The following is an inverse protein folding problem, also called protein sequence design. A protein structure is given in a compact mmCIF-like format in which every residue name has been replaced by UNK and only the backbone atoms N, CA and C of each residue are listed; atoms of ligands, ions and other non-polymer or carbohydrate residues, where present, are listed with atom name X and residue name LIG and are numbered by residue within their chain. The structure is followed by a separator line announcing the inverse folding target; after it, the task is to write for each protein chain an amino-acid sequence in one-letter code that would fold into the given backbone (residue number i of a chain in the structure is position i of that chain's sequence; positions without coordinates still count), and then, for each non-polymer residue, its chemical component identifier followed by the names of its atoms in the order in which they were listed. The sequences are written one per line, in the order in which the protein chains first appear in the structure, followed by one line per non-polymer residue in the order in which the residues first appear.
data_IF_078650117408
#
_entry.id   IF_078650117408
#
_cell.length_a   1.000
_cell.length_b   1.000
_cell.length_c   1.000
_cell.angle_alpha   90.00
_cell.angle_beta   90.00
_cell.angle_gamma   90.00
#
_symmetry.space_group_name_H-M   'P 1'
#
loop_
_entity.id
_entity.type
_entity.pdbx_description
1 polymer ?
#
# COMPACT_ATOMS: atom_id res chain seq x y z
N UNK A 1 -1.68 3.13 -0.75
CA UNK A 1 -3.37 3.49 -1.05
C UNK A 1 -3.72 4.74 -0.88
N UNK A 2 -3.03 5.19 0.22
CA UNK A 2 -3.22 7.14 0.41
C UNK A 2 -2.74 7.85 -0.59
N UNK A 3 -1.94 7.69 -0.98
CA UNK A 3 -0.91 8.19 -2.09
C UNK A 3 -2.10 8.49 -3.49
N UNK A 4 -3.05 7.90 -4.01
CA UNK A 4 -3.85 7.99 -4.88
C UNK A 4 -5.33 8.89 -4.35
N UNK A 5 -5.54 9.25 -3.18
CA UNK A 5 -6.29 10.02 -2.63
C UNK A 5 -5.85 11.19 -2.65
N UNK A 6 -5.06 11.60 -2.42
CA UNK A 6 -4.17 12.18 -2.19
C UNK A 6 -3.96 12.93 -4.36
N UNK A 7 -3.98 12.63 -4.42
CA UNK A 7 -3.54 13.10 -6.11
C UNK A 7 -4.84 13.25 -6.29
N UNK A 8 -5.88 12.51 -6.27
CA UNK A 8 -7.62 12.70 -6.44
C UNK A 8 -8.25 13.64 -5.95
N UNK A 9 -7.58 14.70 -4.74
CA UNK A 9 -7.66 15.49 -4.51
C UNK A 9 -7.07 16.51 -5.16
N UNK A 10 -6.14 16.58 -5.44
CA UNK A 10 -5.58 17.43 -5.71
C UNK A 10 -5.90 18.12 -7.18
N UNK A 11 -5.86 16.98 -8.02
CA UNK A 11 -7.19 17.31 -9.58
C UNK A 11 -8.25 17.59 -8.87
N UNK A 12 -9.05 17.55 -8.22
CA UNK A 12 -10.67 17.97 -7.84
C UNK A 12 -10.83 19.55 -7.18
N UNK A 13 -9.13 19.68 -6.70
CA UNK A 13 -8.84 21.49 -6.55
C UNK A 13 -8.59 21.98 -7.40
N UNK A 14 -8.00 21.32 -8.46
CA UNK A 14 -7.42 22.04 -9.75
C UNK A 14 -8.32 22.13 -10.47
N UNK A 15 -9.54 21.01 -10.79
CA UNK A 15 -10.59 21.94 -11.38
C UNK A 15 -12.15 22.63 -11.00
N UNK A 16 -11.79 22.43 -9.99
CA UNK A 16 -12.64 23.44 -8.73
C UNK A 16 -11.74 25.25 -9.17
N UNK A 17 -10.39 24.80 -9.35
CA UNK A 17 -10.06 26.44 -9.16
C UNK A 17 -9.32 27.10 -8.02
N UNK A 18 -9.29 26.25 -7.24
CA UNK A 18 -9.04 26.44 -5.42
C UNK A 18 -7.66 26.34 -5.06
N UNK A 19 -6.79 27.32 -6.25
CA UNK A 19 -5.56 27.79 -5.41
C UNK A 19 -6.09 28.39 -4.13
N UNK A 20 -4.95 28.62 -3.39
CA UNK A 20 -4.35 29.14 -1.70
C UNK A 20 -4.69 30.23 -1.92
N UNK A 21 -5.21 30.95 -3.19
CA UNK A 21 -5.24 32.70 -2.83
C UNK A 21 -6.48 33.06 -1.80
N UNK A 22 -6.10 34.16 -0.56
CA UNK A 22 -6.55 34.52 0.29
C UNK A 22 -8.43 34.33 0.31
N UNK A 23 -9.00 33.80 1.57
CA UNK A 23 -10.15 33.69 1.75
C UNK A 23 -10.68 35.57 1.68
N UNK A 24 -10.66 35.93 0.27
CA UNK A 24 -11.29 37.16 0.09
C UNK A 24 -12.75 37.12 -0.59
N UNK A 25 -13.70 37.31 0.50
CA UNK A 25 -15.29 37.20 -0.07
C UNK A 25 -15.64 36.69 -1.29
N UNK A 26 -14.97 35.34 -1.76
CA UNK A 26 -15.82 35.36 -2.90
C UNK A 26 -17.54 35.39 -3.20
N UNK A 27 -17.91 34.92 -1.91
CA UNK A 27 -19.14 34.80 -1.75
C UNK A 27 -19.69 35.81 -1.81
N UNK A 28 -19.39 36.87 -1.05
CA UNK A 28 -19.68 38.46 -1.58
C UNK A 28 -20.11 38.99 -3.32
N UNK A 29 -19.14 38.46 -3.83
CA UNK A 29 -18.70 38.99 -5.29
C UNK A 29 -19.44 38.35 -6.04
N UNK A 30 -19.36 36.50 -5.97
CA UNK A 30 -20.60 35.82 -6.40
C UNK A 30 -21.86 36.12 -6.32
N UNK A 31 -22.40 36.44 -4.71
CA UNK A 31 -23.78 37.32 -4.38
C UNK A 31 -24.12 38.57 -5.31
N UNK A 32 -23.09 39.31 -5.44
CA UNK A 32 -23.16 40.64 -6.18
C UNK A 32 -23.46 40.45 -8.07
N UNK A 33 -22.84 39.50 -8.27
CA UNK A 33 -22.66 39.43 -9.75
C UNK A 33 -23.79 38.42 -10.08
N UNK A 34 -24.17 37.50 -9.18
CA UNK A 34 -25.67 36.61 -9.29
C UNK A 34 -26.78 37.76 -9.45
N UNK A 35 -26.76 38.67 -8.20
CA UNK A 35 -27.76 39.92 -7.78
C UNK A 35 -27.82 40.55 -9.23
N UNK A 36 -26.53 41.16 -10.12
CA UNK A 36 -26.25 42.08 -11.11
C UNK A 36 -26.93 41.36 -12.05
N UNK A 37 -26.69 39.91 -12.58
CA UNK A 37 -27.30 39.04 -13.49
C UNK A 37 -28.60 38.64 -13.47
N UNK A 38 -29.10 38.46 -12.41
CA UNK A 38 -30.69 38.25 -12.29
C UNK A 38 -31.31 39.72 -12.23
N UNK A 39 -31.20 40.57 -12.40
CA UNK A 39 -31.17 42.39 -12.48
C UNK A 39 -31.45 42.64 -13.63
N UNK A 40 -30.27 42.00 -15.04
CA UNK A 40 -30.05 42.81 -15.67
C UNK A 40 -30.59 41.69 -17.13
N UNK A 41 -30.50 40.53 -16.64
CA UNK A 41 -31.26 38.77 -17.30
C UNK A 41 -32.97 38.80 -17.16
N UNK A 42 -33.71 39.04 -15.77
CA UNK A 42 -34.79 39.11 -15.57
C UNK A 42 -35.72 40.04 -16.80
N UNK A 43 -35.44 41.31 -16.38
CA UNK A 43 -36.38 41.89 -17.42
C UNK A 43 -36.40 42.01 -18.66
N UNK A 44 -35.18 41.28 -19.49
CA UNK A 44 -34.76 41.20 -20.96
C UNK A 44 -34.95 39.82 -21.63
N UNK A 45 -34.41 38.82 -20.89
CA UNK A 45 -34.30 37.71 -21.49
C UNK A 45 -35.41 36.05 -20.87
N UNK A 46 -35.94 36.42 -19.86
CA UNK A 46 -36.58 35.79 -19.37
C UNK A 46 -38.41 36.08 -18.79
N UNK A 47 -38.67 37.47 -19.12
CA UNK A 47 -39.87 37.86 -18.99
C UNK A 47 -40.70 37.98 -17.58
N UNK A 48 -39.98 37.27 -16.66
CA UNK A 48 -39.96 36.53 -15.31
C UNK A 48 -40.66 37.84 -14.63
N UNK A 49 -41.79 38.24 -13.91
CA UNK A 49 -41.52 39.56 -13.29
C UNK A 49 -40.83 39.08 -11.87
N UNK A 50 -40.10 40.59 -11.33
CA UNK A 50 -39.31 40.61 -10.70
C UNK A 50 -39.78 40.41 -8.71
N UNK A 51 -41.14 40.03 -9.13
CA UNK A 51 -41.91 39.87 -7.93
C UNK A 51 -41.71 38.57 -7.69
N UNK A 52 -42.21 38.08 -8.22
CA UNK A 52 -41.63 35.96 -8.69
C UNK A 52 -40.95 35.60 -7.95
N UNK A 53 -39.73 36.38 -8.49
CA UNK A 53 -38.28 35.77 -8.24
C UNK A 53 -37.74 36.47 -6.54
N UNK A 54 -38.50 37.73 -6.51
CA UNK A 54 -37.93 37.96 -5.14
C UNK A 54 -38.86 37.26 -4.16
N UNK A 55 -39.76 36.42 -4.71
CA UNK A 55 -40.51 35.42 -4.15
C UNK A 55 -39.60 34.08 -3.85
N UNK A 56 -39.19 33.12 -4.82
CA UNK A 56 -38.47 32.64 -4.76
C UNK A 56 -37.21 32.70 -4.76
N UNK A 57 -36.15 34.03 -4.05
CA UNK A 57 -35.09 34.67 -3.55
C UNK A 57 -35.04 34.73 -2.08
N UNK A 58 -36.41 34.60 -1.59
CA UNK A 58 -37.07 35.15 0.00
C UNK A 58 -36.88 33.39 0.05
N UNK A 59 -37.71 32.89 -0.52
CA UNK A 59 -37.63 30.98 -0.44
C UNK A 59 -36.11 30.31 -0.26
N UNK A 60 -35.14 30.88 -0.90
CA UNK A 60 -33.73 30.12 -1.06
C UNK A 60 -33.41 31.40 0.09
N UNK A 61 -33.39 32.40 0.03
CA UNK A 61 -32.34 32.99 1.36
C UNK A 61 -32.89 32.93 2.86
N UNK A 62 -34.03 32.76 2.27
CA UNK A 62 -35.01 32.01 4.06
C UNK A 62 -34.17 30.51 4.72
N UNK A 63 -32.95 30.34 3.59
CA UNK A 63 -31.84 29.10 4.19
C UNK A 63 -30.41 29.86 4.71
N UNK A 64 -30.47 31.01 4.61
CA UNK A 64 -29.21 31.96 4.70
C UNK A 64 -29.29 33.28 5.51
N UNK A 65 -30.53 33.62 6.23
CA UNK A 65 -30.10 34.90 7.26
C UNK A 65 -30.25 33.93 8.77
N UNK A 66 -29.20 33.73 9.14
CA UNK A 66 -29.59 33.75 10.46
C UNK A 66 -28.30 35.39 10.68
N UNK A 67 -29.16 35.95 11.31
CA UNK A 67 -28.83 37.04 12.57
C UNK A 67 -29.85 38.21 12.92
N UNK A 68 -29.95 38.00 14.46
CA UNK A 68 -31.23 38.78 14.83
C UNK A 68 -32.48 38.06 15.27
N UNK A 69 -32.75 37.15 15.64
CA UNK A 69 -34.08 36.24 16.22
C UNK A 69 -34.13 35.40 16.72
N UNK A 70 -33.67 34.58 17.61
CA UNK A 70 -33.79 33.16 18.26
C UNK A 70 -34.86 32.18 17.70
N UNK A 71 -35.93 32.55 17.20
CA UNK A 71 -36.85 31.09 15.61
C UNK A 71 -36.50 30.49 14.54
N UNK A 72 -35.76 29.31 14.97
CA UNK A 72 -35.63 28.47 14.07
C UNK A 72 -37.16 28.01 12.94
N UNK A 73 -37.36 28.71 11.93
CA UNK A 73 -38.24 28.59 11.46
C UNK A 73 -38.19 28.08 9.96
N UNK A 74 -37.17 26.22 10.61
CA UNK A 74 -37.23 25.54 9.36
C UNK A 74 -38.25 24.65 9.34
N UNK A 75 -39.12 24.72 10.16
CA UNK A 75 -39.76 23.09 10.67
C UNK A 75 -40.94 22.97 9.95
N UNK A 76 -41.44 24.69 9.20
CA UNK A 76 -42.72 24.34 8.86
C UNK A 76 -42.51 23.92 6.98
N UNK A 77 -42.04 23.75 6.14
CA UNK A 77 -42.00 23.43 4.91
C UNK A 77 -41.78 22.05 4.93
N UNK A 78 -41.19 21.38 5.50
CA UNK A 78 -41.19 19.70 5.77
C UNK A 78 -42.43 19.17 5.65
N UNK A 79 -43.42 18.45 4.60
CA UNK A 79 -44.22 17.67 4.91
C UNK A 79 -43.78 16.46 5.84
N UNK A 80 -44.94 16.14 6.69
CA UNK A 80 -44.55 14.97 7.69
C UNK A 80 -44.06 13.70 7.55
N UNK A 81 -44.58 13.62 5.84
CA UNK A 81 -43.86 12.08 4.97
C UNK A 81 -42.45 12.27 4.99
N UNK A 82 -41.62 13.34 4.32
CA UNK A 82 -40.27 13.78 4.37
C UNK A 82 -39.89 13.32 5.78
N UNK A 83 -40.08 14.60 6.73
CA UNK A 83 -39.40 14.34 8.31
C UNK A 83 -39.87 12.68 8.44
N UNK A 84 -40.70 11.50 8.36
CA UNK A 84 -40.87 10.39 8.47
C UNK A 84 -39.51 10.08 8.10
N UNK A 85 -39.61 10.23 6.22
CA UNK A 85 -37.99 9.39 6.27
C UNK A 85 -37.39 9.68 5.91
N UNK A 86 -36.18 10.74 6.62
CA UNK A 86 -35.50 11.33 7.15
C UNK A 86 -35.02 10.89 8.94
N UNK A 87 -36.49 10.33 9.49
CA UNK A 87 -36.19 9.89 10.87
C UNK A 87 -35.50 8.01 10.08
N UNK A 88 -35.84 7.48 9.52
CA UNK A 88 -36.26 6.39 8.79
C UNK A 88 -34.62 5.96 8.06
N UNK A 89 -33.94 6.80 7.43
CA UNK A 89 -32.66 7.17 7.15
C UNK A 89 -32.22 6.83 8.19
N UNK A 90 -31.90 7.72 8.78
CA UNK A 90 -30.91 8.35 10.30
C UNK A 90 -31.25 6.78 10.93
N UNK A 91 -31.98 5.97 11.40
CA UNK A 91 -31.99 5.05 11.66
C UNK A 91 -31.63 4.05 11.20
N UNK A 92 -31.88 3.40 9.85
CA UNK A 92 -30.99 2.82 9.27
C UNK A 92 -29.78 2.91 9.18
N UNK A 93 -28.83 4.03 9.18
CA UNK A 93 -27.54 4.45 9.41
C UNK A 93 -27.05 3.90 11.29
N UNK A 94 -28.22 4.66 11.92
CA UNK A 94 -28.03 3.57 13.47
C UNK A 94 -27.48 2.65 13.74
N UNK A 95 -28.37 1.91 12.98
CA UNK A 95 -28.86 0.18 13.04
C UNK A 95 -27.46 -0.09 12.39
N UNK A 96 -26.73 0.00 11.29
CA UNK A 96 -25.37 -0.74 10.67
C UNK A 96 -24.39 -0.07 11.43
N UNK A 97 -24.20 1.55 12.27
CA UNK A 97 -22.98 1.69 13.27
C UNK A 97 -23.36 0.05 14.20
N UNK A 98 -24.18 0.28 14.98
CA UNK A 98 -24.94 -1.04 15.85
C UNK A 98 -23.98 -1.65 15.50
N UNK A 99 -24.16 -2.59 14.35
CA UNK A 99 -24.00 -3.36 13.94
C UNK A 99 -22.34 -3.62 13.77
N UNK A 100 -21.47 -2.63 13.41
CA UNK A 100 -20.50 -2.66 12.75
C UNK A 100 -19.70 -2.76 14.63
N UNK A 101 -20.08 -1.47 15.08
CA UNK A 101 -19.74 -1.85 16.50
C UNK A 101 -19.65 -2.94 17.69
N UNK A 102 -20.59 -3.78 17.47
CA UNK A 102 -20.69 -5.63 17.64
C UNK A 102 -19.90 -6.42 17.09
N UNK A 103 -19.55 -6.39 15.52
CA UNK A 103 -18.56 -6.91 15.33
C UNK A 103 -17.27 -6.46 15.61
N UNK A 104 -16.37 -4.89 15.51
CA UNK A 104 -15.36 -4.37 16.38
C UNK A 104 -15.30 -5.09 17.77
N UNK A 105 -16.06 -5.14 18.23
CA UNK A 105 -16.23 -4.86 19.50
C UNK A 105 -15.63 -6.85 20.04
N UNK A 106 -16.63 -8.06 19.04
CA UNK A 106 -16.02 -9.51 18.84
C UNK A 106 -14.35 -9.34 18.37
N UNK A 107 -14.11 -8.84 17.35
CA UNK A 107 -12.67 -8.75 16.52
C UNK A 107 -11.36 -8.64 17.50
N UNK A 108 -11.91 -7.45 18.66
CA UNK A 108 -11.30 -7.06 19.76
C UNK A 108 -11.00 -8.07 20.64
N UNK A 109 -11.98 -8.67 21.01
CA UNK A 109 -11.83 -9.49 22.02
C UNK A 109 -11.22 -11.14 21.81
N UNK A 110 -11.31 -11.58 20.41
CA UNK A 110 -10.27 -12.17 19.68
C UNK A 110 -8.64 -11.80 19.76
N UNK A 111 -8.83 -11.00 18.73
CA UNK A 111 -7.24 -10.16 18.67
C UNK A 111 -6.07 -9.65 19.77
N UNK A 112 -7.33 -9.26 20.65
CA UNK A 112 -6.28 -9.12 22.18
C UNK A 112 -6.29 -9.87 23.24
N UNK A 113 -7.03 -10.67 23.41
CA UNK A 113 -7.02 -12.05 24.30
C UNK A 113 -7.02 -13.08 23.61
N UNK A 114 -5.97 -12.90 22.41
CA UNK A 114 -5.21 -14.53 21.86
C UNK A 114 -4.00 -14.60 22.23
N UNK A 115 -4.32 -15.89 23.38
CA UNK A 115 -3.27 -16.91 24.24
C UNK A 115 -2.05 -16.54 23.29
N UNK A 116 -2.21 -17.28 21.68
CA UNK A 116 -0.97 -17.07 20.72
C UNK A 116 -0.44 -15.89 20.61
N UNK A 117 -1.39 -14.98 20.79
CA UNK A 117 0.00 -13.50 20.58
C UNK A 117 0.82 -13.43 21.75
N UNK A 118 -0.09 -13.86 23.01
CA UNK A 118 1.03 -13.57 24.28
C UNK A 118 2.11 -14.01 24.20
N UNK A 119 1.81 -15.52 23.89
CA UNK A 119 2.88 -16.52 23.76
C UNK A 119 4.02 -16.02 22.82
N UNK A 120 3.67 -15.34 21.58
CA UNK A 120 5.16 -15.35 20.99
C UNK A 120 6.48 -14.79 21.64
N UNK A 121 5.60 -13.76 22.89
CA UNK A 121 6.72 -13.54 23.34
C UNK A 121 7.74 -14.14 24.64
N UNK A 122 6.95 -15.46 25.04
CA UNK A 122 7.98 -16.62 25.62
C UNK A 122 9.06 -17.43 24.37
N UNK A 123 8.02 -17.93 23.07
CA UNK A 123 8.91 -18.59 22.34
C UNK A 123 9.70 -17.99 21.39
N UNK A 124 10.32 -16.44 21.40
CA UNK A 124 11.21 -15.80 20.92
C UNK A 124 12.40 -15.81 21.24
N UNK A 125 12.79 -16.04 22.46
CA UNK A 125 13.84 -16.40 23.16
C UNK A 125 14.62 -18.42 22.77
N UNK A 126 13.20 -19.33 22.20
CA UNK A 126 13.38 -20.49 21.65
C UNK A 126 13.92 -20.28 20.36
N UNK A 127 13.44 -19.48 19.48
CA UNK A 127 13.52 -18.99 18.18
C UNK A 127 14.79 -18.43 17.97
N UNK A 128 15.48 -17.99 18.96
CA UNK A 128 16.74 -16.83 18.98
C UNK A 128 17.84 -18.07 19.43
N UNK A 129 17.38 -19.22 19.84
CA UNK A 129 18.31 -20.09 20.28
C UNK A 129 18.47 -21.11 19.39
N UNK A 130 17.57 -21.53 18.21
CA UNK A 130 17.47 -22.42 17.26
C UNK A 130 17.85 -21.55 16.17
N UNK A 131 17.72 -20.02 16.20
CA UNK A 131 18.65 -19.78 14.86
C UNK A 131 20.45 -19.73 14.80
N UNK A 132 20.61 -19.28 16.26
CA UNK A 132 21.81 -19.96 16.34
C UNK A 132 22.31 -20.93 16.54
N UNK A 133 21.70 -21.83 16.37
CA UNK A 133 22.49 -23.09 16.68
C UNK A 133 22.30 -23.63 15.00
N UNK A 134 21.00 -23.28 14.26
CA UNK A 134 21.29 -23.45 12.61
C UNK A 134 22.29 -22.50 11.95
N UNK A 135 22.86 -21.56 12.80
CA UNK A 135 23.98 -20.20 12.12
C UNK A 135 25.08 -21.17 11.82
N UNK A 136 25.46 -21.63 13.65
CA UNK A 136 26.63 -22.50 14.17
C UNK A 136 26.93 -24.34 12.89
N UNK A 137 25.81 -24.47 12.46
CA UNK A 137 25.94 -25.69 11.62
C UNK A 137 26.02 -25.47 10.64
N UNK A 138 25.54 -24.61 10.79
CA UNK A 138 25.98 -24.13 8.75
C UNK A 138 27.20 -23.38 8.25
N UNK A 139 27.94 -22.95 9.68
CA UNK A 139 29.60 -22.59 9.67
C UNK A 139 30.41 -23.71 9.41
N UNK A 140 30.16 -25.00 10.65
CA UNK A 140 30.61 -25.89 10.46
C UNK A 140 30.11 -27.09 9.21
N UNK A 141 29.17 -26.58 8.94
CA UNK A 141 29.47 -27.42 7.14
C UNK A 141 30.10 -27.00 6.00
N UNK A 142 30.52 -25.44 6.48
CA UNK A 142 30.86 -24.51 5.49
C UNK A 142 32.77 -25.26 5.36
N UNK A 143 33.19 -24.97 6.73
CA UNK A 143 34.15 -25.24 6.66
C UNK A 143 34.69 -27.14 6.39
N UNK A 144 33.61 -27.51 6.49
CA UNK A 144 33.92 -29.04 6.21
C UNK A 144 33.98 -29.44 4.95
N UNK A 145 32.87 -28.34 4.28
CA UNK A 145 33.00 -28.15 2.37
C UNK A 145 34.20 -28.10 2.02
N UNK A 146 35.17 -26.90 2.49
CA UNK A 146 36.17 -26.01 2.16
C UNK A 146 37.46 -27.30 2.21
N UNK A 147 37.47 -27.75 3.65
CA UNK A 147 38.41 -29.20 3.72
C UNK A 147 37.82 -30.03 2.84
N UNK A 148 37.23 -30.48 2.46
CA UNK A 148 36.81 -31.47 1.39
C UNK A 148 37.28 -31.67 0.34
N UNK A 149 37.11 -30.04 0.11
CA UNK A 149 37.05 -29.52 -1.54
C UNK A 149 39.02 -29.30 -1.85
N UNK A 150 39.33 -28.57 -0.37
CA UNK A 150 41.14 -28.89 -0.84
C UNK A 150 41.46 -30.58 -0.84
N UNK A 151 41.14 -31.35 0.01
CA UNK A 151 41.69 -32.63 0.11
C UNK A 151 40.92 -33.14 -1.79
N UNK A 152 40.06 -32.60 -2.47
CA UNK A 152 39.86 -33.40 -3.50
C UNK A 152 40.58 -32.53 -4.78
N UNK A 153 41.27 -31.09 -4.47
CA UNK A 153 42.00 -30.61 -5.23
C UNK A 153 43.81 -31.57 -4.99
N UNK A 154 43.79 -31.36 -3.75
CA UNK A 154 45.65 -32.18 -4.01
C UNK A 154 45.49 -33.66 -4.29
N UNK A 155 44.33 -34.32 -4.30
CA UNK A 155 44.32 -35.76 -4.84
C UNK A 155 44.15 -35.38 -6.33
N UNK A 156 43.33 -34.61 -6.57
CA UNK A 156 43.56 -34.15 -8.32
C UNK A 156 45.45 -33.91 -8.93
N UNK A 157 45.82 -33.64 -8.38
CA UNK A 157 47.35 -33.15 -8.27
C UNK A 157 48.03 -34.20 -8.30
N UNK A 158 47.60 -35.29 -7.34
CA UNK A 158 48.57 -36.27 -7.51
C UNK A 158 48.48 -36.89 -8.16
N UNK A 159 47.24 -36.70 -8.83
CA UNK A 159 47.18 -38.18 -10.01
C UNK A 159 47.49 -37.64 -11.18
N UNK A 160 47.43 -36.25 -11.81
CA UNK A 160 48.34 -35.46 -12.59
C UNK A 160 49.35 -35.85 -12.24
N UNK A 161 50.88 -35.79 -11.38
CA UNK A 161 51.96 -36.06 -11.43
C UNK A 161 51.93 -37.40 -10.92
N UNK A 162 51.13 -38.20 -11.28
CA UNK A 162 51.22 -40.18 -10.94
C UNK A 162 51.19 -40.24 -12.61
N UNK A 163 50.37 -39.47 -13.06
CA UNK A 163 50.08 -39.50 -14.92
C UNK A 163 51.32 -39.45 -15.75
N UNK A 164 52.02 -38.21 -15.17
CA UNK A 164 53.41 -37.72 -15.73
C UNK A 164 53.77 -38.72 -15.11
N UNK A 165 54.33 -39.25 -14.34
CA UNK A 165 55.41 -40.25 -13.83
C UNK A 165 55.13 -41.64 -15.03
N UNK A 166 53.83 -41.94 -15.21
CA UNK A 166 53.20 -43.04 -16.03
C UNK A 166 53.81 -42.79 -17.50
N UNK A 167 53.93 -41.72 -18.16
CA UNK A 167 53.71 -41.41 -19.48
C UNK A 167 55.71 -41.64 -19.73
N UNK A 168 56.00 -40.87 -18.63
CA UNK A 168 57.71 -40.82 -18.58
C UNK A 168 58.44 -42.12 -18.89
N UNK A 169 57.91 -42.94 -17.74
CA UNK A 169 58.01 -44.33 -17.72
C UNK A 169 57.81 -45.03 -19.04
N UNK A 170 56.23 -45.08 -19.73
CA UNK A 170 55.85 -45.24 -21.01
C UNK A 170 57.35 -45.15 -22.12
N UNK A 171 57.12 -44.18 -22.13
CA UNK A 171 58.33 -43.30 -22.75
C UNK A 171 60.19 -43.99 -23.00
N UNK A 172 60.05 -43.80 -21.36
CA UNK A 172 61.45 -44.87 -21.58
C UNK A 172 61.55 -46.58 -21.82
N UNK A 173 60.33 -47.06 -21.38
CA UNK A 173 60.30 -48.34 -21.87
C UNK A 173 60.56 -48.51 -23.35
N UNK A 174 59.36 -47.84 -24.02
CA UNK A 174 59.48 -47.33 -25.54
C UNK A 174 60.72 -47.42 -26.58
N UNK A 175 61.95 -46.48 -25.65
CA UNK A 175 62.66 -46.66 -26.12
C UNK A 175 64.01 -47.35 -25.71
N UNK A 176 63.67 -47.94 -24.38
CA UNK A 176 64.48 -49.25 -24.25
C UNK A 176 63.98 -50.68 -25.29
N UNK A 177 62.66 -50.51 -25.72
CA UNK A 177 62.30 -51.86 -26.67
C UNK A 177 62.89 -51.34 -28.20
N UNK A 178 62.99 -50.22 -28.56
CA UNK A 178 63.52 -49.83 -30.11
C UNK A 178 65.29 -50.31 -29.65
N UNK A 179 66.12 -49.94 -29.02
CA UNK A 179 67.29 -50.03 -28.66
C UNK A 179 67.43 -51.59 -28.42
N UNK A 180 66.56 -52.43 -28.28
CA UNK A 180 66.67 -53.83 -28.29
C UNK A 180 66.60 -54.43 -29.57
N UNK A 181 65.32 -53.66 -30.23
CA UNK A 181 65.20 -54.44 -31.49
C UNK A 181 66.02 -54.22 -32.66
N UNK A 182 66.72 -53.08 -32.52
CA UNK A 182 67.76 -52.64 -33.48
C UNK A 182 69.65 -53.76 -32.62
N UNK A 183 69.31 -53.99 -31.80
CA UNK A 183 70.34 -54.78 -31.63
C UNK A 183 70.08 -56.43 -31.80
N UNK A 184 69.33 -57.03 -31.93
CA UNK A 184 68.69 -58.15 -32.31
C UNK A 184 68.66 -58.18 -34.13
N UNK A 185 68.86 -57.18 -34.39
CA UNK A 185 68.27 -56.82 -36.08
C UNK A 185 69.79 -57.33 -37.08
N UNK A 186 70.99 -56.83 -35.71
CA UNK A 186 72.42 -56.33 -36.38
C UNK A 186 73.34 -57.54 -36.09
N UNK A 187 72.96 -58.17 -35.50
CA UNK A 187 73.42 -59.90 -35.49
C UNK A 187 72.70 -60.98 -36.62
#
# INVERSE_FOLDING_TARGET
MEDNLEERIANLEERLGLYKSGVGNINGELNNLRRKLSLAGCGFLLKIPSDLLHRINDLAIGVGFYLYSGKTCFNDYLTTTEKKREIEFGHDIMLKRVELLQKFKRDSEIALNSESIASVCYRLNDLEAVEKEVNDSTAYVREHHMNVADIKRKFVTLLEQLQYQVLEWQSIVEKLERDREEKECAV
#
